data_IF_137636240305
#
_entry.id   IF_137636240305
#
_cell.length_a   1.000
_cell.length_b   1.000
_cell.length_c   1.000
_cell.angle_alpha   90.00
_cell.angle_beta   90.00
_cell.angle_gamma   90.00
#
_symmetry.space_group_name_H-M   'P 1'
#
loop_
_entity.id
_entity.type
_entity.pdbx_description
1 polymer ?
#
# COMPACT_ATOMS: atom_id res chain seq x y z
N UNK A 1 8.47 16.29 14.42
CA UNK A 1 8.14 14.54 14.38
C UNK A 1 7.86 14.34 12.84
N UNK A 2 7.87 13.37 12.06
CA UNK A 2 7.64 13.16 10.78
C UNK A 2 7.27 12.05 10.23
N UNK A 3 5.65 11.85 9.86
CA UNK A 3 5.21 10.20 9.54
C UNK A 3 4.28 10.24 9.92
N UNK A 4 3.61 11.69 10.85
CA UNK A 4 2.16 11.49 11.35
C UNK A 4 1.30 11.01 10.79
N UNK A 5 0.21 10.16 11.05
CA UNK A 5 -1.11 9.94 10.45
C UNK A 5 -2.40 10.41 10.83
N UNK A 6 -2.88 11.26 9.98
CA UNK A 6 -3.67 12.38 10.60
C UNK A 6 -5.74 12.31 9.85
N UNK A 7 -6.07 11.99 10.48
CA UNK A 7 -8.00 11.51 9.96
C UNK A 7 -8.47 12.76 9.92
N UNK A 8 -8.73 13.09 8.33
CA UNK A 8 -9.46 14.54 7.85
C UNK A 8 -10.70 14.19 6.87
N UNK A 9 -11.40 15.16 7.51
CA UNK A 9 -12.44 15.44 6.67
C UNK A 9 -12.27 16.50 5.36
N UNK A 10 -13.21 16.07 4.34
CA UNK A 10 -13.08 16.87 3.08
C UNK A 10 -14.58 17.41 2.71
N UNK A 11 -14.42 18.59 2.03
CA UNK A 11 -16.05 18.48 1.58
C UNK A 11 -15.84 19.56 0.00
N UNK A 12 -16.57 18.99 -1.04
CA UNK A 12 -16.33 19.91 -2.34
C UNK A 12 -17.43 20.75 -2.28
N UNK A 13 -16.97 21.64 -2.97
CA UNK A 13 -17.82 22.50 -3.30
C UNK A 13 -18.04 23.20 -4.29
N UNK A 14 -18.72 24.06 -5.40
CA UNK A 14 -18.70 24.19 -6.35
C UNK A 14 -17.83 24.58 -7.47
N UNK A 15 -16.78 25.56 -6.80
CA UNK A 15 -15.35 25.64 -7.27
C UNK A 15 -14.36 25.12 -6.61
N UNK A 16 -14.29 24.50 -5.03
CA UNK A 16 -13.09 24.19 -4.53
C UNK A 16 -13.44 23.21 -3.84
N UNK A 17 -12.29 22.80 -3.38
CA UNK A 17 -11.99 21.38 -2.26
C UNK A 17 -11.83 22.23 -0.71
N UNK A 18 -12.43 22.05 0.01
CA UNK A 18 -11.92 21.81 1.17
C UNK A 18 -11.73 20.95 2.25
N UNK A 19 -10.25 20.51 2.52
CA UNK A 19 -9.70 19.87 3.50
C UNK A 19 -9.29 20.20 5.16
N UNK A 20 -9.32 19.45 6.04
CA UNK A 20 -9.10 19.88 7.53
C UNK A 20 -8.94 18.49 8.36
N UNK A 21 -7.96 19.06 9.42
CA UNK A 21 -7.65 17.94 10.41
C UNK A 21 -8.81 17.29 11.32
N UNK A 22 -9.52 16.85 11.42
CA UNK A 22 -10.56 16.39 12.38
C UNK A 22 -10.35 16.56 13.75
N UNK A 23 -8.91 16.57 14.31
CA UNK A 23 -8.25 16.64 15.62
C UNK A 23 -7.76 18.09 15.60
N UNK A 24 -8.00 18.64 14.86
CA UNK A 24 -7.10 20.22 15.10
C UNK A 24 -8.30 20.98 13.44
N UNK A 25 -9.36 20.99 13.68
CA UNK A 25 -10.61 21.56 13.02
C UNK A 25 -9.96 22.88 12.35
N UNK A 26 -8.85 24.21 13.07
CA UNK A 26 -8.31 25.36 12.70
C UNK A 26 -7.27 25.05 11.60
N UNK A 27 -6.45 23.89 11.26
CA UNK A 27 -5.80 23.46 10.47
C UNK A 27 -6.96 23.28 9.17
N UNK A 28 -7.71 24.13 8.76
CA UNK A 28 -8.35 24.08 7.32
C UNK A 28 -7.46 24.68 6.33
N UNK A 29 -7.92 24.06 5.14
CA UNK A 29 -7.45 24.55 3.78
C UNK A 29 -8.43 24.25 2.70
N UNK A 30 -8.13 25.46 1.55
CA UNK A 30 -9.28 25.60 0.04
C UNK A 30 -8.19 24.99 -0.62
N UNK A 31 -8.55 24.53 -1.80
CA UNK A 31 -8.07 24.92 -3.56
C UNK A 31 -8.87 24.44 -4.20
N UNK A 32 -8.97 24.76 -5.37
CA UNK A 32 -9.43 24.60 -7.17
C UNK A 32 -9.92 23.30 -7.09
N UNK A 33 -8.68 22.36 -6.70
CA UNK A 33 -9.12 20.89 -6.91
C UNK A 33 -8.30 20.35 -6.05
N UNK A 34 -8.59 18.26 -5.41
CA UNK A 34 -7.96 18.21 -4.78
C UNK A 34 -6.76 17.98 -4.02
N UNK A 35 -5.94 17.96 -5.25
CA UNK A 35 -4.68 18.25 -5.38
C UNK A 35 -3.97 19.30 -4.64
N UNK A 36 -4.44 20.62 -5.03
CA UNK A 36 -3.64 22.07 -4.26
C UNK A 36 -4.53 22.09 -3.25
N UNK A 37 -5.58 21.67 -2.51
CA UNK A 37 -6.16 21.58 -1.20
C UNK A 37 -5.35 20.42 -0.74
N UNK A 38 -4.74 19.27 -0.90
CA UNK A 38 -4.00 18.26 -0.40
C UNK A 38 -2.34 18.82 0.45
N UNK A 39 -1.81 19.50 -1.31
CA UNK A 39 -0.56 20.23 -1.08
C UNK A 39 -0.80 21.25 -0.44
N UNK A 40 -1.48 22.01 0.08
CA UNK A 40 -1.95 22.99 1.11
C UNK A 40 -2.07 22.35 2.30
N UNK A 41 -3.01 21.36 2.26
CA UNK A 41 -2.78 20.72 3.88
C UNK A 41 -1.64 20.05 4.10
N UNK A 42 -0.82 19.72 3.55
CA UNK A 42 0.61 19.31 3.60
C UNK A 42 1.66 20.06 4.30
N UNK A 43 0.93 21.15 3.25
CA UNK A 43 2.06 22.37 4.15
C UNK A 43 1.56 22.70 5.38
N UNK A 44 0.87 23.06 5.53
CA UNK A 44 -0.12 23.80 6.94
C UNK A 44 0.32 22.86 8.10
N UNK A 45 0.12 21.17 7.84
CA UNK A 45 0.88 20.29 8.92
C UNK A 45 2.23 20.28 9.13
N UNK A 46 3.55 20.38 7.61
CA UNK A 46 4.63 20.95 7.91
C UNK A 46 4.46 21.75 8.78
N UNK A 47 4.10 23.47 8.61
CA UNK A 47 4.66 24.10 9.31
C UNK A 47 3.78 24.57 10.25
N UNK A 48 2.98 24.17 10.79
CA UNK A 48 2.24 24.31 12.55
C UNK A 48 2.69 23.46 13.26
N UNK A 49 2.44 22.36 12.89
CA UNK A 49 2.61 20.73 13.82
C UNK A 49 4.41 20.25 13.39
N UNK A 50 4.96 20.20 12.39
CA UNK A 50 5.84 20.36 12.37
C UNK A 50 6.54 18.82 11.54
N UNK A 51 5.82 18.55 10.94
CA UNK A 51 5.57 17.26 10.61
C UNK A 51 5.48 17.24 8.56
N UNK A 52 6.45 17.21 8.23
CA UNK A 52 6.97 17.23 6.43
C UNK A 52 6.68 15.87 5.94
N UNK A 53 6.27 14.62 6.61
CA UNK A 53 5.91 13.30 5.96
C UNK A 53 4.57 12.84 6.35
N UNK A 54 3.63 14.00 6.76
CA UNK A 54 1.84 13.70 6.66
C UNK A 54 1.44 12.77 6.57
N UNK A 55 0.76 11.59 6.48
CA UNK A 55 0.08 10.80 6.04
C UNK A 55 -1.95 10.86 6.33
N UNK A 56 -2.74 11.08 5.29
CA UNK A 56 -3.99 11.56 5.42
C UNK A 56 -4.61 10.46 5.38
N UNK A 57 -5.29 10.16 6.51
CA UNK A 57 -6.52 9.17 6.15
C UNK A 57 -8.02 10.04 6.44
N UNK A 58 -8.36 9.66 5.42
CA UNK A 58 -9.97 10.13 4.86
C UNK A 58 -11.21 10.16 5.38
N UNK A 59 -11.86 10.86 6.29
CA UNK A 59 -13.10 10.06 6.35
C UNK A 59 -14.07 11.08 6.09
N UNK A 60 -15.21 11.08 5.53
CA UNK A 60 -15.47 9.83 4.56
C UNK A 60 -14.21 10.10 3.66
N UNK A 61 -14.33 8.38 3.32
CA UNK A 61 -13.40 8.40 1.81
C UNK A 61 -13.49 9.46 0.77
N UNK A 62 -11.92 9.50 -0.12
CA UNK A 62 -12.46 10.38 -1.00
C UNK A 62 -12.99 9.73 -2.27
N UNK A 63 -13.63 10.61 -2.96
CA UNK A 63 -14.08 10.26 -4.49
C UNK A 63 -13.81 9.01 -5.24
N UNK A 64 -14.23 8.06 -5.74
CA UNK A 64 -13.22 7.47 -6.20
C UNK A 64 -13.76 7.66 -8.12
N UNK A 65 -12.89 6.80 -8.85
CA UNK A 65 -13.14 7.52 -10.22
C UNK A 65 -14.06 6.00 -10.35
N UNK A 66 -14.55 6.00 -11.73
CA UNK A 66 -15.31 4.73 -12.15
C UNK A 66 -14.80 3.67 -12.53
N UNK A 67 -13.48 3.74 -13.24
CA UNK A 67 -11.97 2.66 -13.21
C UNK A 67 -11.76 2.11 -11.55
N UNK A 68 -11.76 2.61 -10.79
CA UNK A 68 -11.23 2.28 -9.77
C UNK A 68 -12.63 1.39 -8.92
N UNK A 69 -14.04 2.19 -8.99
CA UNK A 69 -14.97 1.32 -8.77
C UNK A 69 -14.94 0.22 -8.95
N UNK A 70 -14.64 -0.57 -10.11
CA UNK A 70 -14.90 -1.36 -10.90
C UNK A 70 -14.34 -3.07 -10.08
N UNK A 71 -13.13 -2.02 -9.49
CA UNK A 71 -12.35 -2.81 -8.52
C UNK A 71 -12.56 -2.89 -7.11
N UNK A 72 -13.52 -2.20 -6.33
CA UNK A 72 -13.66 -2.15 -5.12
C UNK A 72 -15.09 -2.42 -4.39
N UNK A 73 -15.07 -3.86 -5.44
CA UNK A 73 -16.25 -4.44 -4.70
C UNK A 73 -16.24 -6.13 -4.34
N UNK A 74 -15.86 -6.01 -3.35
CA UNK A 74 -16.81 -5.55 -2.26
C UNK A 74 -15.40 -4.34 -2.17
N UNK A 75 -15.51 -3.48 -1.46
CA UNK A 75 -14.72 -2.56 -0.49
C UNK A 75 -14.09 -2.73 0.50
N UNK A 76 -12.58 -3.46 0.43
CA UNK A 76 -11.48 -3.61 1.70
C UNK A 76 -10.15 -2.87 1.40
N UNK A 77 -9.67 -3.31 2.62
CA UNK A 77 -8.68 -2.52 3.12
C UNK A 77 -7.07 -3.20 3.64
N UNK A 78 -6.10 -2.91 3.09
CA UNK A 78 -5.17 -3.24 3.95
C UNK A 78 -5.00 -2.48 5.47
N UNK A 79 -5.10 -2.52 6.62
CA UNK A 79 -4.72 -1.62 7.34
C UNK A 79 -3.31 -1.90 8.37
N UNK A 80 -2.18 -0.79 8.36
CA UNK A 80 -0.90 -0.85 8.29
C UNK A 80 -0.91 0.10 9.66
N UNK A 81 0.25 -0.14 10.38
CA UNK A 81 1.18 1.46 10.75
C UNK A 81 1.54 2.43 9.58
N UNK A 82 1.40 3.48 9.76
CA UNK A 82 2.41 4.79 9.08
C UNK A 82 3.04 4.79 8.73
N UNK A 83 4.23 6.06 8.44
CA UNK A 83 5.42 5.63 8.64
C UNK A 83 6.33 5.41 9.71
N UNK A 84 5.27 4.84 10.70
CA UNK A 84 6.11 4.75 11.27
C UNK A 84 7.17 2.75 11.15
N UNK A 85 8.06 2.92 10.98
CA UNK A 85 9.05 2.09 10.55
C UNK A 85 10.05 1.61 11.96
N UNK A 86 9.78 0.63 12.20
CA UNK A 86 10.80 0.39 13.61
C UNK A 86 11.58 -0.72 13.08
N UNK A 87 12.98 -0.59 14.28
CA UNK A 87 13.88 -1.58 13.98
C UNK A 87 13.46 -2.98 15.27
N UNK A 88 13.78 -3.64 14.48
CA UNK A 88 13.85 -5.40 15.84
C UNK A 88 14.90 -5.44 15.73
N UNK A 89 15.27 -6.29 16.70
CA UNK A 89 17.03 -6.46 17.37
C UNK A 89 17.34 -7.66 16.45
N UNK A 90 16.75 -8.86 16.51
CA UNK A 90 16.99 -9.64 15.24
C UNK A 90 15.62 -10.50 14.23
N UNK A 91 15.65 -9.92 13.37
CA UNK A 91 14.71 -10.44 12.20
C UNK A 91 14.93 -12.24 12.07
N UNK A 92 16.20 -12.62 11.85
CA UNK A 92 16.59 -13.95 11.22
C UNK A 92 16.13 -14.81 12.32
N UNK A 93 15.71 -14.58 13.78
CA UNK A 93 15.85 -16.08 14.68
C UNK A 93 14.26 -15.72 14.35
N UNK A 94 13.21 -14.98 13.61
CA UNK A 94 12.19 -15.39 13.34
C UNK A 94 11.47 -16.36 12.56
N UNK A 95 12.32 -16.73 11.54
CA UNK A 95 12.00 -17.61 10.65
C UNK A 95 12.75 -18.95 10.62
N UNK A 96 12.41 -19.78 10.68
CA UNK A 96 13.24 -21.26 10.34
C UNK A 96 14.26 -21.44 9.25
N UNK A 97 14.52 -20.59 8.51
CA UNK A 97 15.80 -20.28 7.56
C UNK A 97 16.21 -18.77 7.29
N UNK A 98 15.86 -17.91 8.71
CA UNK A 98 16.86 -16.81 8.82
C UNK A 98 15.90 -15.62 7.86
N UNK A 99 17.00 -14.83 7.73
CA UNK A 99 16.77 -13.25 6.49
C UNK A 99 17.78 -14.20 5.58
N UNK A 100 17.22 -13.45 4.03
CA UNK A 100 17.81 -13.69 3.10
C UNK A 100 19.21 -12.35 3.05
N UNK A 101 20.49 -12.77 2.85
CA UNK A 101 21.48 -12.29 2.76
C UNK A 101 21.15 -11.13 1.40
N UNK A 102 20.47 -11.68 0.28
CA UNK A 102 20.10 -10.49 -1.23
C UNK A 102 19.02 -9.53 -0.56
N UNK A 103 18.05 -10.17 -0.26
CA UNK A 103 16.65 -9.24 -0.60
C UNK A 103 16.76 -8.87 0.74
N UNK A 104 17.25 -9.23 1.61
CA UNK A 104 16.72 -8.53 3.22
C UNK A 104 15.27 -9.60 3.48
N UNK A 105 15.08 -10.29 2.96
CA UNK A 105 13.41 -10.98 3.46
C UNK A 105 13.41 -12.02 3.96
N UNK A 106 12.30 -12.11 4.94
CA UNK A 106 12.03 -13.37 5.87
C UNK A 106 12.00 -14.86 5.03
N UNK A 107 12.52 -15.68 5.13
CA UNK A 107 12.67 -16.99 4.63
C UNK A 107 11.77 -17.97 5.95
N UNK A 108 11.21 -18.89 5.23
CA UNK A 108 11.00 -20.39 6.26
C UNK A 108 9.48 -19.85 6.78
N UNK A 109 9.43 -20.42 7.49
CA UNK A 109 7.85 -20.62 8.34
C UNK A 109 8.65 -19.57 9.81
N UNK A 110 7.44 -18.93 10.42
CA UNK A 110 7.79 -18.42 11.42
C UNK A 110 7.54 -18.97 12.80
N UNK A 111 8.84 -18.88 13.37
CA UNK A 111 9.36 -19.88 14.71
C UNK A 111 8.74 -19.39 15.92
N UNK A 112 8.79 -20.22 17.08
CA UNK A 112 8.03 -19.45 18.21
C UNK A 112 8.75 -18.31 18.77
N UNK A 113 9.58 -17.89 18.27
CA UNK A 113 10.46 -16.52 18.83
C UNK A 113 9.31 -15.12 19.18
N UNK A 114 9.29 -14.37 20.14
CA UNK A 114 8.78 -13.33 19.97
C UNK A 114 9.54 -12.26 19.08
N UNK A 115 8.87 -11.48 19.01
CA UNK A 115 9.28 -10.17 17.90
C UNK A 115 9.73 -9.48 19.69
N UNK A 116 10.82 -8.87 18.93
CA UNK A 116 11.41 -7.72 19.94
C UNK A 116 11.78 -6.44 18.81
N UNK A 117 10.78 -5.66 19.29
CA UNK A 117 11.21 -4.07 18.69
C UNK A 117 11.54 -3.20 19.90
N UNK A 118 12.91 -2.18 19.35
CA UNK A 118 13.42 -1.23 19.91
C UNK A 118 12.94 -0.16 20.88
N UNK A 119 12.16 0.18 19.93
CA UNK A 119 11.68 1.94 19.73
C UNK A 119 10.33 1.69 19.28
N UNK A 120 9.04 2.53 19.45
CA UNK A 120 8.03 2.79 18.84
C UNK A 120 7.58 4.75 19.17
N UNK A 121 7.40 5.25 18.03
CA UNK A 121 6.94 6.46 17.89
C UNK A 121 5.85 6.41 19.17
N UNK A 122 6.20 7.79 19.55
CA UNK A 122 5.18 7.72 20.78
C UNK A 122 3.83 8.27 20.88
N UNK A 123 3.00 6.97 21.26
CA UNK A 123 1.55 7.72 21.08
C UNK A 123 0.88 6.52 19.90
N UNK A 124 1.68 5.93 19.19
CA UNK A 124 1.51 4.89 18.04
C UNK A 124 0.22 4.34 18.18
N UNK A 125 -0.49 3.38 18.04
CA UNK A 125 -0.75 2.19 17.83
C UNK A 125 -1.16 0.89 17.07
N UNK A 126 0.42 1.04 15.74
CA UNK A 126 0.56 -0.03 15.49
C UNK A 126 2.03 0.56 14.55
N UNK A 127 2.99 0.02 13.90
CA UNK A 127 4.02 0.01 12.84
C UNK A 127 4.17 -1.51 11.93
N UNK A 128 5.12 -0.86 11.25
CA UNK A 128 5.60 -2.10 10.46
C UNK A 128 7.33 -2.14 11.11
N UNK A 129 7.99 -3.42 11.11
CA UNK A 129 9.25 -3.40 10.98
C UNK A 129 9.70 -3.53 9.29
N UNK A 130 11.24 -2.66 9.60
CA UNK A 130 11.83 -1.91 8.39
C UNK A 130 12.37 -3.17 7.37
N UNK A 131 12.16 -3.47 6.42
CA UNK A 131 12.94 -4.75 5.79
C UNK A 131 11.69 -6.03 5.52
N UNK A 132 11.53 -6.49 6.65
CA UNK A 132 10.96 -7.57 6.92
C UNK A 132 9.10 -7.42 6.74
N UNK A 133 8.73 -6.01 6.69
CA UNK A 133 7.28 -5.86 6.73
C UNK A 133 6.54 -6.68 7.44
N UNK A 134 7.29 -6.69 9.04
CA UNK A 134 6.22 -7.43 9.70
C UNK A 134 5.45 -6.32 10.55
N UNK A 135 4.36 -6.57 10.29
CA UNK A 135 2.95 -5.52 10.91
C UNK A 135 2.74 -5.55 12.65
N UNK A 136 2.84 -5.01 13.24
CA UNK A 136 2.40 -5.18 14.96
C UNK A 136 1.29 -3.70 15.07
N UNK A 137 0.01 -4.05 16.18
CA UNK A 137 -0.26 -3.81 16.56
C UNK A 137 -0.40 -3.39 18.34
N UNK A 138 -1.24 -2.33 18.66
CA UNK A 138 -1.31 -1.92 19.91
C UNK A 138 -2.93 -2.92 20.86
N UNK A 139 -2.80 -3.75 22.04
CA UNK A 139 -3.69 -4.25 22.51
C UNK A 139 -5.15 -3.21 23.00
N UNK A 140 -4.64 -2.23 22.98
CA UNK A 140 -5.81 -1.00 22.37
C UNK A 140 -6.87 -0.91 21.49
N UNK A 141 -5.82 -1.43 20.34
CA UNK A 141 -6.59 -1.32 18.56
C UNK A 141 -7.23 -2.77 18.68
N UNK A 142 -6.66 -3.88 19.64
CA UNK A 142 -7.38 -5.52 19.10
C UNK A 142 -8.76 -5.29 20.21
N UNK A 143 -8.51 -4.61 20.83
CA UNK A 143 -9.62 -4.40 21.83
C UNK A 143 -10.82 -3.62 21.02
N UNK A 144 -11.17 -2.75 20.31
CA UNK A 144 -11.92 -2.07 19.21
C UNK A 144 -12.44 -3.37 18.49
N UNK A 145 -11.70 -4.61 18.43
CA UNK A 145 -12.03 -5.15 17.12
C UNK A 145 -13.05 -6.22 18.09
N UNK A 146 -14.28 -6.80 17.53
CA UNK A 146 -14.85 -7.98 18.25
C UNK A 146 -14.33 -9.87 18.20
N UNK A 147 -15.07 -10.05 19.69
CA UNK A 147 -14.26 -11.37 19.25
C UNK A 147 -14.11 -12.41 18.85
N UNK A 148 -14.71 -11.68 17.61
CA UNK A 148 -15.40 -12.99 16.10
C UNK A 148 -13.93 -12.71 16.01
N UNK A 149 -13.62 -11.05 15.43
CA UNK A 149 -12.74 -10.67 14.75
C UNK A 149 -11.34 -10.97 15.25
N UNK A 150 -10.98 -11.10 16.45
CA UNK A 150 -9.92 -11.37 17.27
C UNK A 150 -9.27 -12.60 17.11
N UNK A 151 -10.45 -13.73 17.42
CA UNK A 151 -10.61 -15.10 17.22
C UNK A 151 -10.02 -15.73 15.53
N UNK A 152 -10.01 -14.87 14.90
CA UNK A 152 -10.17 -15.63 13.42
C UNK A 152 -8.20 -15.51 13.15
N UNK A 153 -7.72 -14.72 13.75
CA UNK A 153 -6.34 -14.44 13.93
C UNK A 153 -5.26 -15.04 14.62
N UNK A 154 -3.88 -15.19 15.10
CA UNK A 154 -3.33 -15.64 16.11
C UNK A 154 -2.52 -14.52 16.68
N UNK A 155 -3.03 -14.02 17.33
CA UNK A 155 -2.04 -12.19 17.78
C UNK A 155 -1.06 -12.99 18.52
N UNK A 156 0.49 -12.54 18.76
CA UNK A 156 1.29 -13.21 19.41
C UNK A 156 1.80 -11.97 20.25
N UNK A 157 2.33 -11.68 21.64
CA UNK A 157 2.92 -10.56 22.32
C UNK A 157 4.13 -10.41 21.52
N UNK A 158 4.48 -8.88 21.70
CA UNK A 158 5.71 -8.01 21.05
C UNK A 158 6.38 -7.76 22.19
N UNK A 159 7.66 -7.83 22.22
CA UNK A 159 8.24 -7.64 23.63
C UNK A 159 9.27 -6.15 22.99
N UNK A 160 9.15 -5.33 23.92
CA UNK A 160 9.53 -3.54 23.94
C UNK A 160 10.60 -3.79 24.77
N UNK A 161 11.72 -3.20 23.95
CA UNK A 161 12.93 -3.08 25.14
C UNK A 161 12.94 -1.28 25.29
N UNK A 162 11.88 -0.49 24.27
CA UNK A 162 11.73 0.33 24.75
C UNK A 162 10.78 1.33 25.83
N UNK A 163 10.54 2.15 26.41
CA UNK A 163 9.76 2.92 27.41
C UNK A 163 8.50 3.45 26.76
N UNK A 164 7.60 1.74 26.80
CA UNK A 164 6.20 2.29 26.52
C UNK A 164 5.43 1.63 27.39
N UNK A 165 4.08 2.12 27.90
CA UNK A 165 3.21 1.13 28.66
C UNK A 165 2.02 0.06 27.95
N UNK A 166 2.44 0.68 26.81
CA UNK A 166 1.69 -0.25 25.74
C UNK A 166 1.83 -1.69 25.52
N UNK A 167 1.34 -2.24 25.59
CA UNK A 167 1.39 -3.93 24.98
C UNK A 167 1.00 -4.21 23.56
N UNK A 168 1.69 -4.60 22.61
CA UNK A 168 1.92 -4.77 21.20
C UNK A 168 1.70 -6.32 21.23
N UNK A 169 1.36 -6.62 19.50
CA UNK A 169 1.04 -7.60 19.57
C UNK A 169 1.13 -7.93 17.68
N UNK A 170 1.91 -8.78 17.32
CA UNK A 170 1.91 -8.99 15.70
C UNK A 170 0.86 -10.10 16.03
N UNK A 171 0.51 -10.42 14.22
CA UNK A 171 -0.66 -11.08 13.84
C UNK A 171 0.19 -12.40 13.16
N UNK A 172 -0.63 -13.03 12.96
CA UNK A 172 0.51 -14.58 12.72
C UNK A 172 -0.71 -15.16 11.71
N UNK A 173 -0.49 -15.54 10.14
CA UNK A 173 -1.81 -16.14 10.07
C UNK A 173 -0.80 -17.18 8.67
N UNK A 174 -1.75 -18.48 9.31
CA UNK A 174 -1.57 -19.81 8.76
C UNK A 174 -1.97 -19.83 6.85
N UNK A 175 -3.14 -18.74 6.77
CA UNK A 175 -3.96 -18.95 5.17
C UNK A 175 -4.14 -17.50 5.61
N UNK A 176 -3.46 -16.82 4.21
CA UNK A 176 -3.28 -15.80 3.84
C UNK A 176 -3.83 -15.44 2.36
N UNK A 177 -5.07 -14.57 1.75
CA UNK A 177 -5.28 -14.65 0.78
C UNK A 177 -4.02 -13.49 -0.26
N UNK A 178 -3.92 -14.43 -1.41
CA UNK A 178 -2.84 -14.07 -2.27
C UNK A 178 -2.86 -12.57 -3.24
N UNK A 179 -1.93 -11.91 -3.54
CA UNK A 179 -2.40 -10.75 -4.10
C UNK A 179 -2.11 -11.55 -5.71
N UNK A 180 -3.04 -11.06 -7.09
CA UNK A 180 -2.72 -11.48 -8.26
C UNK A 180 -2.67 -10.10 -8.99
N UNK A 181 -1.95 -10.70 -10.03
CA UNK A 181 -1.78 -9.39 -11.25
C UNK A 181 -3.11 -9.33 -12.20
N UNK A 182 -3.35 -8.08 -12.76
CA UNK A 182 -4.90 -8.30 -13.74
C UNK A 182 -4.53 -7.91 -14.83
N UNK A 183 -5.44 -8.26 -15.77
CA UNK A 183 -5.17 -8.20 -17.01
C UNK A 183 -5.37 -7.07 -17.49
N UNK A 184 -4.67 -6.18 -18.48
CA UNK A 184 -4.40 -5.20 -19.11
C UNK A 184 -3.91 -4.04 -18.03
N UNK A 185 -3.63 -3.92 -16.54
CA UNK A 185 -3.07 -3.41 -15.53
C UNK A 185 -1.65 -3.75 -16.01
N UNK A 186 -0.62 -3.01 -15.65
CA UNK A 186 0.94 -2.29 -14.93
C UNK A 186 1.09 -2.82 -13.98
N UNK A 187 1.76 -4.52 -13.81
CA UNK A 187 2.44 -4.42 -12.56
C UNK A 187 4.29 -4.73 -12.58
N UNK A 188 4.30 -4.74 -11.45
CA UNK A 188 5.68 -4.94 -11.26
C UNK A 188 5.83 -5.96 -9.71
N UNK A 189 6.86 -6.97 -10.82
CA UNK A 189 7.23 -7.91 -9.21
C UNK A 189 8.60 -7.84 -9.54
N UNK A 190 9.27 -8.83 -8.80
CA UNK A 190 10.80 -9.68 -8.94
C UNK A 190 10.79 -10.92 -8.19
N UNK A 191 11.52 -12.10 -8.30
CA UNK A 191 12.09 -13.01 -7.44
C UNK A 191 13.28 -12.78 -7.19
N UNK A 192 13.68 -12.84 -6.05
CA UNK A 192 15.05 -13.31 -5.50
C UNK A 192 15.95 -14.05 -6.18
N UNK A 193 16.90 -14.21 -6.90
CA UNK A 193 17.71 -15.71 -7.45
C UNK A 193 18.49 -16.48 -6.46
N UNK A 194 18.42 -15.38 -5.30
CA UNK A 194 19.11 -16.47 -3.80
C UNK A 194 18.25 -17.44 -2.53
N UNK A 195 17.04 -16.49 -2.74
CA UNK A 195 15.88 -17.31 -1.86
C UNK A 195 14.31 -17.73 -2.67
N UNK A 196 14.70 -17.42 -3.89
CA UNK A 196 13.51 -17.76 -4.46
C UNK A 196 12.03 -17.01 -4.02
N UNK A 197 11.87 -16.02 -3.43
CA UNK A 197 10.88 -15.15 -2.99
C UNK A 197 10.35 -14.28 -3.89
N UNK A 198 9.56 -14.55 -4.38
CA UNK A 198 8.94 -13.18 -5.47
C UNK A 198 8.11 -12.02 -4.41
N UNK A 199 8.70 -10.71 -4.84
CA UNK A 199 7.58 -9.80 -3.90
C UNK A 199 6.40 -9.45 -4.51
N UNK A 200 5.51 -9.02 -3.72
CA UNK A 200 4.20 -8.44 -3.94
C UNK A 200 3.84 -8.33 -5.19
N UNK A 201 3.07 -8.33 -5.64
CA UNK A 201 2.65 -8.08 -6.95
C UNK A 201 1.91 -6.77 -6.94
N UNK A 202 2.58 -5.19 -7.33
CA UNK A 202 2.86 -4.30 -6.97
C UNK A 202 1.93 -3.41 -8.97
N UNK A 203 0.69 -2.77 -8.25
CA UNK A 203 0.10 -2.03 -9.51
C UNK A 203 1.06 -1.33 -10.02
N UNK A 204 1.33 0.10 -11.03
CA UNK A 204 1.98 1.15 -10.85
C UNK A 204 0.92 1.49 -12.50
N UNK A 205 0.37 2.83 -12.15
CA UNK A 205 -0.36 3.17 -12.93
C UNK A 205 -1.43 4.54 -12.44
N UNK A 206 -2.44 4.64 -13.22
CA UNK A 206 -3.59 5.41 -13.56
C UNK A 206 -4.26 5.12 -12.02
N UNK A 207 -4.58 3.89 -11.31
CA UNK A 207 -5.02 3.94 -10.27
C UNK A 207 -4.22 3.87 -8.95
N UNK A 208 -5.24 4.53 -7.98
CA UNK A 208 -4.73 4.62 -6.70
C UNK A 208 -4.48 2.56 -5.84
N UNK A 209 -4.70 2.23 -6.94
CA UNK A 209 -5.23 0.78 -6.45
C UNK A 209 -3.57 0.10 -5.96
N UNK A 210 -2.91 -0.36 -5.29
CA UNK A 210 -1.46 -0.85 -5.44
C UNK A 210 -1.60 -2.68 -5.44
N UNK A 211 -2.80 -2.96 -4.81
CA UNK A 211 -2.87 -4.75 -4.55
C UNK A 211 -4.31 -4.76 -5.20
N UNK A 212 -4.08 -6.14 -5.38
CA UNK A 212 -5.59 -6.83 -5.92
C UNK A 212 -5.29 -8.33 -5.52
N UNK A 213 -7.03 -8.78 -4.68
CA UNK A 213 -6.92 -10.23 -4.92
C UNK A 213 -8.41 -10.63 -5.58
N UNK A 214 -7.90 -12.32 -5.67
CA UNK A 214 -9.12 -12.74 -6.55
C UNK A 214 -10.54 -12.63 -5.77
N UNK A 215 -11.79 -12.10 -6.02
CA UNK A 215 -12.98 -12.66 -5.57
C UNK A 215 -13.91 -14.03 -5.11
N UNK A 216 -12.57 -15.31 -5.86
CA UNK A 216 -12.73 -16.58 -5.23
C UNK A 216 -11.87 -16.56 -3.68
N UNK A 217 -11.09 -16.09 -3.62
CA UNK A 217 -10.29 -16.28 -2.11
C UNK A 217 -10.87 -15.24 -1.22
N UNK A 218 -11.68 -14.02 -1.28
CA UNK A 218 -12.57 -13.57 -0.04
C UNK A 218 -13.44 -14.70 0.01
N UNK A 219 -14.27 -15.19 -0.52
CA UNK A 219 -15.67 -15.78 0.06
C UNK A 219 -16.41 -14.86 -0.65
N UNK A 220 -17.82 -15.34 -0.76
CA UNK A 220 -18.83 -14.50 -1.46
C UNK A 220 -19.54 -13.06 -0.20
N UNK A 221 -19.12 -14.17 1.26
CA UNK A 221 -19.24 -12.71 2.24
C UNK A 221 -18.12 -12.64 3.12
N UNK A 222 -17.23 -11.64 2.57
CA UNK A 222 -15.84 -11.80 3.51
C UNK A 222 -15.69 -11.40 5.02
N UNK A 223 -15.10 -12.23 5.81
CA UNK A 223 -15.25 -11.28 7.47
C UNK A 223 -14.51 -10.19 7.07
N UNK A 224 -15.25 -9.63 8.53
CA UNK A 224 -15.01 -8.48 8.61
C UNK A 224 -12.80 -7.73 9.00
N UNK A 225 -12.68 -8.98 8.92
CA UNK A 225 -11.50 -8.78 9.26
C UNK A 225 -10.61 -10.95 9.14
N UNK A 226 -9.61 -10.58 7.90
CA UNK A 226 -8.66 -11.51 7.59
C UNK A 226 -7.22 -11.29 7.09
N UNK A 227 -6.62 -11.79 6.80
CA UNK A 227 -5.03 -11.76 6.52
C UNK A 227 -4.94 -11.63 4.74
N UNK A 228 -4.38 -11.11 4.21
CA UNK A 228 -3.49 -10.77 2.93
C UNK A 228 -2.50 -11.02 3.16
N UNK A 229 -1.46 -12.20 2.09
CA UNK A 229 0.15 -12.55 1.73
C UNK A 229 0.24 -10.83 1.03
N UNK A 230 1.66 -10.78 2.12
CA UNK A 230 2.66 -9.39 1.56
C UNK A 230 3.71 -10.18 1.40
N UNK A 231 4.22 -10.86 -0.04
CA UNK A 231 5.17 -11.48 -0.10
C UNK A 231 5.12 -12.89 1.25
N UNK A 232 6.10 -12.61 2.02
CA UNK A 232 6.09 -14.06 3.31
C UNK A 232 5.34 -13.39 4.39
N UNK A 233 5.11 -12.36 4.38
CA UNK A 233 3.78 -12.08 5.50
C UNK A 233 2.83 -11.51 5.61
N UNK A 234 2.18 -11.83 6.87
CA UNK A 234 0.39 -11.40 6.36
C UNK A 234 0.21 -9.84 6.42
N UNK A 235 -0.36 -9.09 6.48
CA UNK A 235 -1.49 -7.86 6.47
C UNK A 235 -3.29 -7.95 6.72
N UNK A 236 -3.12 -6.80 7.99
CA UNK A 236 -4.62 -7.24 8.10
C UNK A 236 -5.91 -6.52 7.13
N UNK A 237 -6.23 -7.32 6.45
CA UNK A 237 -7.43 -7.26 6.13
C UNK A 237 -8.70 -6.72 6.83
N UNK A 238 -9.16 -5.55 6.40
CA UNK A 238 -10.93 -4.93 7.18
C UNK A 238 -11.54 -4.90 5.89
N UNK A 239 -13.34 -5.15 6.22
CA UNK A 239 -14.12 -4.56 4.94
C UNK A 239 -13.62 -3.16 5.03
N UNK A 240 -14.09 -2.51 4.36
CA UNK A 240 -14.22 -0.60 4.24
C UNK A 240 -15.11 -0.06 5.26
N UNK A 241 -16.23 -0.76 5.64
CA UNK A 241 -16.86 -0.61 6.63
C UNK A 241 -17.07 -0.57 7.88
N UNK A 242 -16.28 -1.53 8.36
CA UNK A 242 -15.53 -1.55 9.57
C UNK A 242 -14.62 -0.72 10.16
N UNK A 243 -13.60 -0.86 8.95
CA UNK A 243 -12.67 0.16 9.37
C UNK A 243 -13.45 1.59 9.96
N UNK A 244 -14.41 2.09 9.06
CA UNK A 244 -15.10 2.82 9.37
C UNK A 244 -15.61 3.49 10.64
N UNK A 245 -15.82 2.15 11.15
CA UNK A 245 -16.34 2.53 12.43
C UNK A 245 -14.97 2.11 13.48
N UNK A 246 -13.85 1.75 13.18
CA UNK A 246 -12.87 1.88 14.01
C UNK A 246 -12.00 3.57 13.78
N UNK A 247 -11.99 4.00 12.39
CA UNK A 247 -11.26 4.89 12.45
C UNK A 247 -11.49 6.73 13.10
N UNK A 248 -10.66 7.32 13.43
CA UNK A 248 -10.64 8.45 14.52
C UNK A 248 -10.93 7.98 15.63
N UNK A 249 -11.04 7.11 16.32
CA UNK A 249 -10.59 6.75 17.58
C UNK A 249 -9.42 6.59 18.20
N UNK A 250 -9.11 6.70 19.46
CA UNK A 250 -8.39 7.40 20.36
C UNK A 250 -6.90 6.05 19.61
N UNK A 251 -7.20 4.90 20.00
CA UNK A 251 -6.75 3.74 19.39
C UNK A 251 -6.21 3.25 18.73
N UNK A 252 -6.91 3.99 17.39
CA UNK A 252 -6.43 4.21 16.03
C UNK A 252 -5.41 5.60 15.37
N UNK A 253 -4.57 5.90 16.13
CA UNK A 253 -3.36 6.56 16.19
C UNK A 253 -2.61 6.22 15.46
N UNK A 254 -1.97 6.97 14.41
CA UNK A 254 -0.59 6.06 13.56
C UNK A 254 -0.72 4.85 12.50
N UNK A 255 -2.76 4.47 12.55
CA UNK A 255 -2.77 3.32 11.33
C UNK A 255 -3.54 4.12 10.45
N UNK A 256 -2.98 3.92 8.79
CA UNK A 256 -3.95 3.82 7.94
C UNK A 256 -4.54 2.99 7.18
N UNK A 257 -5.45 3.14 6.37
CA UNK A 257 -5.66 2.33 5.51
C UNK A 257 -5.62 2.10 4.34
N UNK A 258 -5.37 1.20 3.50
CA UNK A 258 -4.77 1.35 1.98
C UNK A 258 -5.97 0.24 0.76
N UNK A 259 -7.02 0.54 -0.04
CA UNK A 259 -7.56 0.09 -0.80
C UNK A 259 -6.92 -1.03 -1.90
N UNK A 260 -8.13 -2.33 -1.65
CA UNK A 260 -7.09 -3.11 -2.11
C UNK A 260 -8.53 -3.64 -3.30
N UNK A 261 -8.14 -3.63 -4.48
CA UNK A 261 -8.59 -4.08 -5.74
C UNK A 261 -9.32 -6.06 -5.46
N UNK A 262 -10.54 -5.78 -5.68
CA UNK A 262 -11.18 -6.81 -6.36
C UNK A 262 -11.48 -7.67 -7.48
N UNK A 263 -10.61 -8.94 -8.28
CA UNK A 263 -11.29 -9.13 -9.25
C UNK A 263 -11.74 -10.58 -9.73
N UNK A 264 -12.37 -10.96 -10.33
CA UNK A 264 -13.06 -12.00 -11.19
C UNK A 264 -11.54 -12.92 -11.48
N UNK A 265 -11.99 -14.48 -11.03
CA UNK A 265 -10.98 -15.18 -11.58
C UNK A 265 -10.32 -15.50 -13.17
N UNK A 266 -11.59 -14.83 -14.05
CA UNK A 266 -11.22 -14.29 -15.38
C UNK A 266 -10.16 -13.36 -16.07
N UNK A 267 -10.23 -12.36 -14.84
CA UNK A 267 -9.62 -11.23 -15.15
C UNK A 267 -7.65 -11.02 -14.33
N UNK A 268 -7.45 -12.22 -14.20
CA UNK A 268 -6.76 -12.03 -13.48
C UNK A 268 -5.30 -12.86 -14.46
N UNK A 269 -4.36 -12.07 -14.21
CA UNK A 269 -3.20 -12.41 -15.95
C UNK A 269 -2.08 -13.53 -15.00
N UNK A 270 -2.76 -14.51 -15.55
CA UNK A 270 -1.87 -15.45 -15.19
C UNK A 270 -0.33 -16.23 -15.97
N UNK A 271 -0.27 -15.13 -17.06
CA UNK A 271 1.11 -15.19 -17.66
C UNK A 271 1.64 -13.95 -17.24
N UNK A 272 1.47 -12.92 -16.62
CA UNK A 272 2.25 -11.82 -16.22
C UNK A 272 3.83 -12.43 -15.68
N UNK A 273 4.73 -11.65 -16.68
CA UNK A 273 6.17 -12.02 -16.09
C UNK A 273 6.81 -12.12 -14.88
N UNK A 274 7.00 -12.57 -14.43
CA UNK A 274 8.10 -12.47 -13.53
C UNK A 274 9.58 -12.30 -13.50
N UNK A 275 10.54 -11.35 -13.23
CA UNK A 275 11.80 -10.64 -13.71
C UNK A 275 12.56 -11.34 -12.18
N UNK A 276 13.72 -11.79 -12.44
CA UNK A 276 14.98 -11.52 -11.60
C UNK A 276 15.01 -10.53 -10.96
N UNK A 277 15.71 -9.96 -9.29
CA UNK A 277 16.03 -8.92 -9.07
C UNK A 277 16.93 -8.21 -10.23
N UNK A 278 17.81 -8.29 -10.66
CA UNK A 278 18.64 -7.60 -11.49
C UNK A 278 18.03 -6.74 -13.03
N UNK A 279 17.15 -8.17 -13.35
CA UNK A 279 16.35 -7.79 -14.76
C UNK A 279 15.17 -6.72 -14.45
N UNK A 280 14.66 -6.68 -12.84
CA UNK A 280 13.61 -6.18 -12.42
C UNK A 280 14.38 -4.52 -12.50
N UNK A 281 15.74 -4.46 -12.08
CA UNK A 281 16.32 -3.18 -11.73
C UNK A 281 16.87 -2.58 -12.74
N UNK A 282 17.07 -3.46 -13.88
CA UNK A 282 17.46 -3.01 -14.93
C UNK A 282 16.17 -2.38 -16.14
N UNK A 283 14.80 -3.36 -15.76
CA UNK A 283 13.97 -2.89 -16.42
C UNK A 283 13.22 -1.43 -15.81
N UNK A 284 13.24 -1.44 -14.59
CA UNK A 284 12.90 0.00 -13.72
C UNK A 284 13.85 1.20 -14.20
N UNK A 285 14.97 1.18 -13.82
CA UNK A 285 15.97 2.21 -14.40
C UNK A 285 15.62 2.82 -16.31
N UNK A 286 15.20 1.83 -16.78
CA UNK A 286 14.91 2.51 -18.51
C UNK A 286 13.49 2.85 -18.44
N UNK A 287 12.59 2.40 -17.76
CA UNK A 287 11.25 2.70 -17.98
C UNK A 287 11.19 4.09 -17.03
N UNK A 288 11.96 4.17 -15.84
CA UNK A 288 11.92 5.84 -15.23
C UNK A 288 12.71 6.66 -16.24
N UNK A 289 13.57 6.15 -17.18
CA UNK A 289 14.56 7.04 -17.74
C UNK A 289 13.60 7.76 -18.82
N UNK A 290 12.97 6.53 -19.65
CA UNK A 290 12.19 7.02 -20.78
C UNK A 290 10.67 7.40 -20.20
N UNK A 291 10.11 7.74 -19.13
CA UNK A 291 9.09 8.01 -18.15
C UNK A 291 9.58 9.49 -18.18
N UNK A 292 10.08 10.00 -18.29
CA UNK A 292 10.29 11.50 -18.11
C UNK A 292 10.09 11.69 -19.53
N UNK A 293 11.03 11.25 -19.56
CA UNK A 293 10.96 11.96 -21.59
C UNK A 293 9.73 11.86 -22.41
N UNK A 294 9.00 11.27 -22.18
CA UNK A 294 7.86 10.65 -22.89
C UNK A 294 6.43 11.02 -22.18
N UNK A 295 7.20 11.67 -21.12
CA UNK A 295 5.71 12.85 -19.97
C UNK A 295 6.37 13.78 -20.78
N UNK A 296 7.05 14.55 -20.71
CA UNK A 296 7.47 16.01 -21.27
C UNK A 296 7.65 16.15 -22.93
N UNK A 297 7.08 15.44 -23.72
CA UNK A 297 6.87 14.78 -24.61
C UNK A 297 5.07 15.43 -25.03
N UNK A 298 4.81 14.27 -24.40
CA UNK A 298 3.01 14.40 -23.69
C UNK A 298 2.24 15.59 -23.31
N UNK A 299 3.23 16.57 -22.53
CA UNK A 299 3.00 17.84 -22.21
C UNK A 299 2.98 18.89 -22.96
N UNK A 300 3.53 18.40 -24.06
CA UNK A 300 3.68 19.82 -25.14
C UNK A 300 2.65 18.80 -26.43
N UNK A 301 1.92 18.18 -26.20
CA UNK A 301 1.01 17.39 -27.34
C UNK A 301 0.09 18.17 -27.69
N UNK A 302 -0.52 18.53 -28.75
CA UNK A 302 -2.02 19.08 -29.17
C UNK A 302 -3.35 18.82 -27.87
N UNK A 303 -3.16 17.59 -27.87
CA UNK A 303 -4.44 16.69 -26.87
C UNK A 303 -4.02 17.58 -25.52
N UNK A 304 -3.13 17.29 -25.19
CA UNK A 304 -2.94 17.99 -23.70
C UNK A 304 -3.00 19.72 -23.32
N UNK A 305 -2.97 20.31 -24.87
CA UNK A 305 -2.67 21.89 -25.11
C UNK A 305 -4.03 21.45 -24.85
N UNK A 306 -5.24 21.50 -25.86
CA UNK A 306 -6.60 21.44 -25.69
C UNK A 306 -7.48 21.14 -24.61
N UNK A 307 -6.96 19.96 -23.69
CA UNK A 307 -6.88 19.72 -22.65
C UNK A 307 -6.45 21.01 -21.70
N UNK A 308 -5.45 21.38 -21.95
CA UNK A 308 -5.34 22.81 -20.82
C UNK A 308 -6.33 23.94 -21.28
N UNK A 309 -6.74 23.98 -22.11
CA UNK A 309 -7.55 25.33 -22.23
C UNK A 309 -9.22 25.03 -22.04
N UNK A 310 -9.61 23.25 -21.75
CA UNK A 310 -10.82 23.15 -21.27
C UNK A 310 -11.21 23.38 -19.63
N UNK A 311 -11.90 24.50 -19.31
CA UNK A 311 -12.03 24.68 -17.98
C UNK A 311 -12.84 23.63 -17.12
N UNK A 312 -12.95 22.27 -17.80
CA UNK A 312 -13.80 21.37 -17.12
C UNK A 312 -12.44 20.28 -16.81
N UNK A 313 -11.56 20.49 -17.19
CA UNK A 313 -10.54 19.09 -17.62
C UNK A 313 -8.98 20.49 -16.15
N UNK A 314 -9.21 19.38 -15.11
CA UNK A 314 -7.82 19.58 -14.12
C UNK A 314 -6.54 18.92 -14.55
N UNK A 315 -5.69 19.41 -13.77
CA UNK A 315 -3.93 19.09 -13.89
C UNK A 315 -4.33 17.38 -13.89
N UNK A 316 -4.90 16.80 -12.66
CA UNK A 316 -5.25 15.32 -12.55
C UNK A 316 -5.54 14.33 -13.72
N UNK A 317 -7.02 15.29 -14.36
CA UNK A 317 -7.11 14.62 -15.91
C UNK A 317 -6.11 14.64 -17.15
N UNK A 318 -5.15 15.42 -17.08
CA UNK A 318 -4.16 15.83 -17.67
C UNK A 318 -2.92 14.64 -17.85
N UNK A 319 -2.88 14.35 -16.28
CA UNK A 319 -1.94 13.59 -15.60
C UNK A 319 -2.16 12.21 -16.10
N UNK A 320 -3.49 12.18 -15.36
CA UNK A 320 -4.46 10.77 -15.91
C UNK A 320 -3.99 10.44 -17.33
N UNK A 321 -4.62 11.21 -18.12
CA UNK A 321 -3.89 10.54 -19.75
C UNK A 321 -3.15 10.59 -19.76
N UNK A 322 -1.52 11.24 -19.47
CA UNK A 322 -0.29 11.05 -19.72
C UNK A 322 -0.04 9.77 -19.59
N UNK A 323 -0.48 9.34 -17.81
CA UNK A 323 -0.10 8.06 -17.68
C UNK A 323 -0.61 6.75 -18.77
N UNK A 324 -1.65 6.88 -19.15
CA UNK A 324 -2.70 6.51 -19.66
C UNK A 324 -1.92 5.76 -21.34
N UNK A 325 -1.63 7.14 -21.44
CA UNK A 325 -0.18 7.16 -23.20
C UNK A 325 1.11 6.70 -22.52
N UNK A 326 1.28 6.73 -21.30
CA UNK A 326 3.20 6.60 -21.56
C UNK A 326 3.52 5.18 -20.88
N UNK A 327 2.29 4.88 -19.82
CA UNK A 327 2.86 3.60 -18.73
C UNK A 327 2.85 2.50 -19.64
N UNK A 328 1.56 2.36 -20.76
CA UNK A 328 1.52 1.11 -21.99
C UNK A 328 2.47 0.91 -22.57
N UNK A 329 3.10 2.24 -22.74
CA UNK A 329 4.85 1.79 -23.97
C UNK A 329 5.88 1.75 -22.80
N UNK A 330 5.99 1.44 -21.38
CA UNK A 330 6.80 1.20 -20.83
C UNK A 330 6.52 0.04 -19.82
N UNK A 331 5.16 -0.59 -20.62
CA UNK A 331 5.16 -1.52 -19.59
C UNK A 331 6.08 -2.93 -19.40
N UNK A 332 6.76 -3.44 -18.66
CA UNK A 332 7.87 -4.56 -17.98
C UNK A 332 7.65 -5.32 -19.89
N UNK A 333 7.03 -6.23 -19.45
CA UNK A 333 6.85 -6.79 -20.99
C UNK A 333 7.24 -6.36 -22.22
N UNK A 334 6.52 -5.29 -22.55
CA UNK A 334 7.02 -4.26 -23.54
C UNK A 334 8.24 -4.31 -23.72
N UNK A 335 9.08 -3.54 -22.64
CA UNK A 335 10.78 -2.84 -22.58
C UNK A 335 11.64 -4.74 -22.41
N UNK A 336 10.78 -5.50 -22.09
CA UNK A 336 12.00 -6.69 -22.21
C UNK A 336 11.67 -7.62 -23.30
N UNK A 337 11.08 -7.31 -24.29
CA UNK A 337 10.90 -7.58 -25.54
C UNK A 337 12.01 -6.66 -26.30
N UNK A 338 12.42 -5.57 -25.80
CA UNK A 338 12.90 -5.09 -26.46
C UNK A 338 14.18 -4.75 -26.34
N UNK A 339 14.84 -5.40 -25.01
CA UNK A 339 15.81 -5.65 -24.97
C UNK A 339 16.01 -7.03 -24.59
N UNK A 340 15.65 -8.08 -24.57
CA UNK A 340 15.70 -9.25 -24.77
C UNK A 340 16.04 -9.92 -23.79
N UNK A 341 15.46 -9.41 -21.88
CA UNK A 341 16.22 -10.06 -20.91
C UNK A 341 15.46 -11.62 -20.83
N UNK A 342 16.56 -12.49 -19.97
CA UNK A 342 15.61 -13.76 -19.69
C UNK A 342 14.56 -13.29 -18.72
N UNK A 343 13.46 -14.05 -18.84
CA UNK A 343 12.02 -14.34 -18.24
C UNK A 343 12.45 -15.10 -16.96
N UNK A 344 12.24 -14.97 -15.71
CA UNK A 344 12.71 -16.29 -14.90
C UNK A 344 11.38 -17.40 -15.12
N UNK A 345 12.03 -18.52 -15.10
CA UNK A 345 11.64 -19.79 -15.75
C UNK A 345 10.67 -20.53 -14.45
N UNK A 346 9.71 -20.78 -14.05
CA UNK A 346 9.51 -21.48 -12.63
C UNK A 346 10.10 -22.87 -12.86
N UNK A 347 9.82 -23.11 -13.97
CA UNK A 347 10.03 -24.95 -14.66
C UNK A 347 11.51 -25.65 -14.68
N UNK A 348 12.57 -24.26 -14.40
CA UNK A 348 13.88 -24.91 -14.55
C UNK A 348 14.63 -24.65 -13.19
N UNK A 349 13.66 -25.19 -12.32
CA UNK A 349 14.50 -25.26 -10.52
C UNK A 349 15.25 -26.08 -10.72
N UNK A 350 15.71 -26.76 -10.04
CA UNK A 350 16.41 -27.91 -9.13
C UNK A 350 15.15 -28.29 -7.73
N UNK A 351 14.17 -29.33 -7.48
CA UNK A 351 13.21 -29.57 -6.70
C UNK A 351 14.08 -29.55 -5.34
#
# INVERSE_FOLDING_TARGET
MEGGVYVCGWKRGRTKYALWLQSHPQIKVEGQNYNEAHEALSKAVCLQLGDGEAVFEFDPPLPKSAIERKYLNPEIVIVSGGNTACDATDVGVLFTQGVCKKCHRPVGERTAEPLVIKSIEPGSHGGFISHSHIVFYSGGFLNLLTAQEQNRLEWRKVMLEGRSKKVFYEFIAEKAIPLVPVKGLIFQTWICGTCNQQMPWMHYGILKISHFVSSRDLSARPPSCFAVRMGNVPELGITRVRWRALVGRPETKGLLANDIGVVLPSEIDRDAPVYTEEVWRKLSEEKNNRWNILRDRWLKSPEVEAMRKNPRRTFNDIYEFIHSKVDKQLAFRKLNKEFGYPEWDRRRQPS
#
